data_IF_952664506530
#
_entry.id   IF_952664506530
#
_cell.length_a   1.000
_cell.length_b   1.000
_cell.length_c   1.000
_cell.angle_alpha   90.00
_cell.angle_beta   90.00
_cell.angle_gamma   90.00
#
_symmetry.space_group_name_H-M   'P 1'
#
loop_
_entity.id
_entity.type
_entity.pdbx_description
1 polymer ?
#
# COMPACT_ATOMS: atom_id res chain seq x y z
N UNK A 1 -10.28 -11.32 12.83
CA UNK A 1 -9.16 -10.48 13.02
C UNK A 1 -9.19 -9.55 13.73
N UNK A 2 -7.84 -9.91 14.51
CA UNK A 2 -7.44 -9.05 15.82
C UNK A 2 -8.02 -7.26 14.96
N UNK A 3 -8.13 -6.25 15.74
CA UNK A 3 -8.35 -5.32 15.75
C UNK A 3 -6.92 -4.46 16.03
N UNK A 4 -6.22 -4.25 14.48
CA UNK A 4 -4.80 -4.16 14.96
C UNK A 4 -4.99 -2.12 14.96
N UNK A 5 -5.15 -1.36 15.82
CA UNK A 5 -5.33 -0.39 15.68
C UNK A 5 -4.31 0.65 14.51
N UNK A 6 -3.87 0.96 13.88
CA UNK A 6 -3.29 1.62 12.54
C UNK A 6 -2.98 3.19 13.01
N UNK A 7 -2.30 3.08 13.22
CA UNK A 7 -1.86 4.88 14.13
C UNK A 7 -1.23 5.60 13.12
N UNK A 8 -1.88 6.80 13.09
CA UNK A 8 -1.18 8.32 11.84
C UNK A 8 -1.07 8.20 10.68
N UNK A 9 -0.29 8.40 9.85
CA UNK A 9 -0.40 8.72 8.16
C UNK A 9 -1.69 8.36 7.14
N UNK A 10 -2.08 9.45 8.46
CA UNK A 10 -3.39 10.05 7.64
C UNK A 10 -3.50 10.83 6.11
N UNK A 11 -1.92 11.50 6.35
CA UNK A 11 -2.15 12.06 5.07
C UNK A 11 -1.40 11.58 4.14
N UNK A 12 -0.38 10.55 4.13
CA UNK A 12 -0.38 9.39 2.95
C UNK A 12 -1.62 8.37 2.49
N UNK A 13 -2.32 8.47 3.31
CA UNK A 13 -3.52 7.35 3.01
C UNK A 13 -4.27 8.43 2.16
N UNK A 14 -4.76 9.82 2.22
CA UNK A 14 -5.43 10.62 2.22
C UNK A 14 -5.01 10.79 0.79
N UNK A 15 -3.83 11.25 0.18
CA UNK A 15 -2.73 11.60 -0.93
C UNK A 15 -3.54 10.59 -1.56
N UNK A 16 -2.98 9.18 -1.06
CA UNK A 16 -3.17 7.94 -1.93
C UNK A 16 -4.74 7.55 -2.65
N UNK A 17 -5.75 7.85 -1.63
CA UNK A 17 -7.09 7.66 -2.24
C UNK A 17 -7.55 9.36 -3.33
N UNK A 18 -7.39 10.06 -2.91
CA UNK A 18 -7.25 11.20 -4.01
C UNK A 18 -6.46 11.19 -4.85
N UNK A 19 -5.31 10.48 -5.08
CA UNK A 19 -4.57 10.40 -6.51
C UNK A 19 -5.31 9.13 -7.49
N UNK A 20 -6.05 7.97 -7.00
CA UNK A 20 -6.64 7.25 -7.33
C UNK A 20 -7.94 7.76 -7.63
N UNK A 21 -8.85 8.41 -6.71
CA UNK A 21 -9.95 8.85 -7.72
C UNK A 21 -9.96 9.89 -8.04
N UNK A 22 -9.06 10.24 -8.38
CA UNK A 22 -8.80 11.17 -9.92
C UNK A 22 -7.63 10.77 -11.06
N UNK A 23 -8.12 9.50 -11.16
CA UNK A 23 -6.96 8.43 -11.90
C UNK A 23 -7.47 9.11 -13.65
N UNK A 24 -6.70 9.63 -14.24
CA UNK A 24 -6.95 10.37 -15.86
C UNK A 24 -6.71 9.26 -16.82
N UNK A 25 -5.23 8.74 -16.12
CA UNK A 25 -4.42 7.83 -17.14
C UNK A 25 -3.63 7.08 -15.37
N UNK A 26 -2.79 5.75 -16.23
CA UNK A 26 -2.40 4.98 -15.32
C UNK A 26 -0.71 5.90 -14.12
N UNK A 27 -1.10 5.87 -13.21
CA UNK A 27 0.12 6.36 -12.45
C UNK A 27 0.63 5.22 -11.37
N UNK A 28 1.78 5.31 -11.27
CA UNK A 28 2.95 4.58 -10.29
C UNK A 28 3.45 5.73 -9.05
N UNK A 29 3.14 4.62 -8.38
CA UNK A 29 3.48 5.32 -6.68
C UNK A 29 4.60 4.12 -6.24
N UNK A 30 5.96 5.43 -5.53
CA UNK A 30 7.15 4.65 -5.02
C UNK A 30 6.97 4.84 -3.51
N UNK A 31 6.52 3.81 -2.79
CA UNK A 31 6.72 4.13 -1.03
C UNK A 31 7.67 3.81 -0.89
N UNK A 32 9.09 4.64 -0.56
CA UNK A 32 10.18 4.23 0.20
C UNK A 32 10.41 4.88 1.28
N UNK A 33 11.34 3.91 2.26
CA UNK A 33 12.07 4.58 3.52
C UNK A 33 12.57 3.61 4.16
N UNK A 34 12.86 3.63 5.35
CA UNK A 34 13.55 2.86 6.53
C UNK A 34 12.88 1.39 6.43
N UNK A 35 13.66 0.45 6.63
CA UNK A 35 13.02 -1.00 6.63
C UNK A 35 12.01 -1.32 8.27
N UNK A 36 10.89 -1.79 8.01
CA UNK A 36 9.65 -1.30 9.35
C UNK A 36 9.17 -0.41 9.58
N UNK A 37 9.26 0.69 8.95
CA UNK A 37 8.13 1.81 9.16
C UNK A 37 7.02 2.17 8.79
N UNK A 38 5.94 0.64 8.39
CA UNK A 38 4.97 0.59 7.80
C UNK A 38 4.73 0.74 6.72
N UNK A 39 5.42 0.93 5.90
CA UNK A 39 5.30 1.13 4.07
C UNK A 39 4.10 0.02 3.77
N UNK A 40 4.62 -1.46 3.89
CA UNK A 40 3.66 -2.37 3.39
C UNK A 40 2.36 -2.40 4.12
N UNK A 41 2.47 -2.14 5.66
CA UNK A 41 0.87 -1.71 6.45
C UNK A 41 0.31 -0.53 5.63
N UNK A 42 0.92 0.63 5.36
CA UNK A 42 0.04 1.39 4.81
C UNK A 42 -0.67 1.08 3.13
N UNK A 43 0.16 0.51 2.41
CA UNK A 43 -0.48 -0.03 1.20
C UNK A 43 -1.77 -1.33 1.57
N UNK A 44 -1.26 -1.82 2.36
CA UNK A 44 -3.03 -2.41 3.12
C UNK A 44 -3.99 -2.12 3.40
N UNK A 45 -3.33 -0.97 4.12
CA UNK A 45 -4.88 0.31 4.74
C UNK A 45 -5.16 0.98 3.19
N UNK A 46 -4.62 1.27 2.54
CA UNK A 46 -5.03 1.74 1.60
C UNK A 46 -5.54 1.04 0.28
N UNK A 47 -5.55 -0.35 0.07
CA UNK A 47 -5.98 -1.41 -0.77
C UNK A 47 -7.38 -1.55 0.00
N UNK A 48 -7.83 -1.88 1.07
CA UNK A 48 -8.86 -2.89 1.91
C UNK A 48 -9.73 -2.09 1.61
N UNK A 49 -10.21 -0.56 1.45
CA UNK A 49 -11.68 -0.08 1.13
C UNK A 49 -11.83 -0.04 -0.45
N UNK A 50 -10.30 -0.56 -1.23
CA UNK A 50 -11.04 -0.26 -2.76
C UNK A 50 -11.62 -1.67 -2.58
N UNK A 51 -13.04 -1.64 -3.90
CA UNK A 51 -13.74 -2.73 -3.92
C UNK A 51 -13.08 -3.36 -5.18
N UNK A 52 -13.84 -4.47 -6.02
CA UNK A 52 -12.86 -5.76 -6.86
C UNK A 52 -12.45 -5.00 -8.08
N UNK A 53 -11.16 -5.62 -8.43
CA UNK A 53 -10.38 -5.36 -9.68
C UNK A 53 -9.18 -5.18 -9.30
N UNK A 54 -8.74 -5.60 -7.96
CA UNK A 54 -7.26 -5.44 -7.55
C UNK A 54 -6.57 -6.08 -7.62
N UNK A 55 -5.33 -5.92 -8.09
CA UNK A 55 -4.21 -7.12 -7.38
C UNK A 55 -2.96 -6.72 -6.71
N UNK A 56 -2.38 -7.67 -5.34
CA UNK A 56 -1.41 -7.50 -4.72
C UNK A 56 -0.85 -8.81 -4.55
N UNK A 57 0.83 -8.13 -4.69
CA UNK A 57 1.63 -8.73 -5.18
C UNK A 57 2.30 -8.69 -3.93
N UNK A 58 2.21 -9.66 -3.14
CA UNK A 58 3.82 -9.62 -2.20
C UNK A 58 4.85 -10.33 -2.87
N UNK A 59 6.16 -9.66 -2.91
CA UNK A 59 7.45 -10.45 -3.64
C UNK A 59 8.31 -9.93 -2.29
N UNK A 60 9.14 -11.44 -1.94
CA UNK A 60 9.76 -11.82 -0.75
C UNK A 60 11.40 -12.24 -1.98
N UNK A 61 12.07 -11.56 -2.00
CA UNK A 61 13.50 -11.90 -2.31
C UNK A 61 13.57 -13.18 -2.39
N UNK A 62 13.55 -14.12 -3.41
CA UNK A 62 13.88 -15.61 -3.29
C UNK A 62 15.00 -15.51 -3.33
N UNK A 63 15.84 -16.45 -2.65
CA UNK A 63 17.82 -16.48 -3.26
C UNK A 63 17.42 -18.02 -4.02
N UNK A 64 18.25 -17.57 -4.97
CA UNK A 64 17.80 -18.95 -6.50
C UNK A 64 18.91 -20.12 -6.04
N UNK A 65 18.06 -20.73 -5.66
CA UNK A 65 18.60 -22.29 -5.37
C UNK A 65 19.45 -22.78 -5.90
N UNK A 66 20.60 -22.88 -6.32
CA UNK A 66 21.85 -23.35 -7.16
C UNK A 66 21.66 -24.98 -6.74
#
# INVERSE_FOLDING_TARGET
MENRTFYDRKQEIKLLKEEFDNLQSGKMFVVYGRRRVGKTELIRQFIKPIPENKMYFYVDLVEKQG
#
